data_IF_443706183770
#
_entry.id   IF_443706183770
#
_cell.length_a   1.000
_cell.length_b   1.000
_cell.length_c   1.000
_cell.angle_alpha   90.00
_cell.angle_beta   90.00
_cell.angle_gamma   90.00
#
_symmetry.space_group_name_H-M   'P 1'
#
loop_
_entity.id
_entity.type
_entity.pdbx_description
1 polymer ?
#
# COMPACT_ATOMS: atom_id res chain seq x y z
N UNK A 1 -46.07 33.48 -15.53
CA UNK A 1 -45.44 32.35 -14.86
C UNK A 1 -45.14 31.04 -15.98
N UNK A 2 -43.70 31.04 -16.02
CA UNK A 2 -43.11 30.16 -16.63
C UNK A 2 -43.49 28.82 -16.00
N UNK A 3 -44.01 27.63 -16.83
CA UNK A 3 -44.58 26.38 -16.43
C UNK A 3 -42.78 25.47 -16.57
N UNK A 4 -42.66 25.24 -14.97
CA UNK A 4 -41.49 24.37 -15.23
C UNK A 4 -41.83 22.99 -15.65
N UNK A 5 -41.52 22.84 -16.91
CA UNK A 5 -42.24 21.05 -16.81
C UNK A 5 -40.66 20.44 -16.91
N UNK A 6 -41.20 19.53 -15.46
CA UNK A 6 -40.18 18.59 -15.09
C UNK A 6 -39.51 17.29 -16.44
N UNK A 7 -40.41 17.06 -17.18
CA UNK A 7 -39.99 15.87 -18.18
C UNK A 7 -40.42 16.56 -19.88
N UNK A 8 -39.11 16.10 -20.40
CA UNK A 8 -38.91 16.38 -21.72
C UNK A 8 -39.10 14.99 -22.57
N UNK A 9 -40.13 14.83 -23.51
CA UNK A 9 -40.07 13.91 -24.65
C UNK A 9 -38.91 13.86 -25.60
N UNK A 10 -38.23 12.68 -25.30
CA UNK A 10 -37.24 12.82 -26.44
C UNK A 10 -36.88 11.71 -27.12
N UNK A 11 -37.00 11.28 -28.61
CA UNK A 11 -36.66 10.28 -29.56
C UNK A 11 -35.11 9.83 -29.09
N UNK A 12 -34.93 8.40 -28.27
CA UNK A 12 -34.17 7.74 -27.86
C UNK A 12 -34.25 6.52 -29.29
N UNK A 13 -32.52 6.26 -30.01
CA UNK A 13 -32.53 5.62 -30.26
C UNK A 13 -32.49 4.69 -29.82
N UNK A 14 -32.96 3.53 -30.15
CA UNK A 14 -32.52 2.05 -29.29
C UNK A 14 -31.83 1.46 -30.45
N UNK A 15 -31.18 0.16 -30.13
CA UNK A 15 -30.64 -0.78 -30.57
C UNK A 15 -31.39 -2.17 -31.19
N UNK A 16 -31.30 -1.76 -32.90
CA UNK A 16 -31.81 -3.48 -32.89
C UNK A 16 -31.21 -4.78 -32.12
N UNK A 17 -32.20 -5.56 -32.49
CA UNK A 17 -31.62 -6.89 -31.94
C UNK A 17 -30.24 -7.03 -32.11
N UNK A 18 -29.72 -7.22 -33.64
CA UNK A 18 -28.32 -7.48 -33.59
C UNK A 18 -27.69 -6.20 -33.25
N UNK A 19 -27.75 -5.31 -33.65
CA UNK A 19 -27.20 -3.70 -32.82
C UNK A 19 -26.80 -4.58 -31.05
N UNK A 20 -28.00 -4.91 -29.74
CA UNK A 20 -28.06 -5.27 -29.00
C UNK A 20 -26.99 -6.43 -28.52
N UNK A 21 -26.81 -7.13 -29.10
CA UNK A 21 -26.32 -8.43 -29.61
C UNK A 21 -24.58 -8.14 -29.49
N UNK A 22 -24.30 -7.59 -30.45
CA UNK A 22 -22.58 -6.54 -30.47
C UNK A 22 -22.09 -5.61 -29.73
N UNK A 23 -23.64 -5.03 -28.66
CA UNK A 23 -23.43 -3.88 -28.10
C UNK A 23 -22.45 -5.46 -26.61
N UNK A 24 -23.59 -6.13 -26.72
CA UNK A 24 -23.03 -7.08 -25.29
C UNK A 24 -22.25 -7.67 -25.82
N UNK A 25 -21.78 -8.11 -26.83
CA UNK A 25 -20.19 -9.12 -27.14
C UNK A 25 -19.15 -7.95 -26.84
N UNK A 26 -19.38 -6.93 -27.13
CA UNK A 26 -17.93 -5.95 -27.07
C UNK A 26 -18.31 -5.34 -25.61
N UNK A 27 -19.19 -5.41 -24.45
CA UNK A 27 -18.88 -5.01 -22.98
C UNK A 27 -18.50 -6.21 -22.51
N UNK A 28 -19.39 -7.61 -23.07
CA UNK A 28 -18.32 -8.41 -22.18
C UNK A 28 -16.88 -8.90 -22.65
N UNK A 29 -16.59 -8.80 -23.79
CA UNK A 29 -14.90 -8.54 -24.16
C UNK A 29 -14.28 -7.65 -23.11
N UNK A 30 -15.00 -6.63 -23.56
CA UNK A 30 -13.69 -5.59 -22.61
C UNK A 30 -13.88 -5.72 -21.22
N UNK A 31 -14.95 -6.44 -19.95
CA UNK A 31 -15.40 -6.70 -19.24
C UNK A 31 -13.99 -8.16 -18.58
N UNK A 32 -14.09 -8.89 -19.62
CA UNK A 32 -12.75 -10.00 -19.06
C UNK A 32 -11.33 -9.07 -19.51
N UNK A 33 -11.23 -8.95 -20.63
CA UNK A 33 -9.98 -7.71 -20.78
C UNK A 33 -9.29 -7.10 -19.75
N UNK A 34 -10.13 -6.03 -18.89
CA UNK A 34 -10.37 -5.68 -17.43
C UNK A 34 -10.06 -6.41 -16.17
N UNK A 35 -11.07 -7.42 -16.48
CA UNK A 35 -10.82 -8.21 -15.48
C UNK A 35 -9.30 -9.09 -15.22
N UNK A 36 -8.72 -9.58 -16.80
CA UNK A 36 -7.57 -9.96 -16.55
C UNK A 36 -6.62 -8.66 -16.32
N UNK A 37 -6.79 -7.32 -16.01
CA UNK A 37 -5.58 -6.44 -15.81
C UNK A 37 -5.85 -6.07 -14.32
N UNK A 38 -6.70 -6.76 -13.85
CA UNK A 38 -7.18 -6.08 -12.53
C UNK A 38 -5.93 -6.14 -11.50
N UNK A 39 -5.27 -7.44 -11.21
CA UNK A 39 -4.27 -7.78 -10.58
C UNK A 39 -2.79 -7.05 -10.60
N UNK A 40 -2.44 -6.57 -12.42
CA UNK A 40 -1.59 -6.05 -12.68
C UNK A 40 -1.48 -4.63 -12.48
N UNK A 41 -2.74 -3.94 -11.97
CA UNK A 41 -3.04 -2.89 -11.64
C UNK A 41 -2.50 -2.34 -10.91
N UNK A 42 -3.55 -3.56 -9.98
CA UNK A 42 -2.77 -3.74 -8.25
C UNK A 42 -1.79 -3.74 -7.64
N UNK A 43 -0.47 -4.32 -8.41
CA UNK A 43 0.84 -4.86 -8.19
C UNK A 43 1.43 -3.73 -9.14
N UNK A 44 1.42 -2.25 -8.94
CA UNK A 44 2.40 -1.53 -10.07
C UNK A 44 3.77 -1.63 -9.25
N UNK A 45 4.97 -2.19 -9.79
CA UNK A 45 6.21 -1.24 -9.77
C UNK A 45 6.59 -0.58 -10.63
N UNK A 46 6.64 1.08 -9.49
CA UNK A 46 7.04 2.52 -10.39
C UNK A 46 8.12 2.91 -9.27
N UNK A 47 8.95 2.32 -9.02
CA UNK A 47 9.86 3.04 -8.31
C UNK A 47 10.23 4.65 -8.78
N UNK A 48 10.80 5.39 -7.61
CA UNK A 48 11.52 6.60 -7.47
C UNK A 48 13.13 6.75 -7.46
N UNK A 49 13.66 7.86 -8.44
CA UNK A 49 15.32 7.91 -8.71
C UNK A 49 15.65 8.50 -7.03
N UNK A 50 15.40 8.23 -6.48
CA UNK A 50 15.70 8.42 -4.70
C UNK A 50 15.95 7.10 -4.34
N UNK A 51 17.62 6.34 -3.92
CA UNK A 51 18.52 5.67 -3.44
C UNK A 51 18.96 5.89 -1.57
N UNK A 52 18.34 6.76 -1.16
CA UNK A 52 18.32 7.01 0.14
C UNK A 52 18.03 5.57 1.04
N UNK A 53 16.26 5.72 1.19
CA UNK A 53 15.83 4.30 1.87
C UNK A 53 15.18 3.91 0.92
N UNK A 54 15.14 2.49 1.03
CA UNK A 54 14.37 1.26 1.05
C UNK A 54 12.90 0.80 2.00
N UNK A 55 12.23 1.70 2.09
CA UNK A 55 11.37 0.82 3.00
C UNK A 55 10.10 -0.46 2.98
N UNK A 56 10.90 -1.64 3.62
CA UNK A 56 10.23 -3.15 3.57
C UNK A 56 9.03 -3.11 4.34
N UNK A 57 8.01 -3.87 3.87
CA UNK A 57 6.81 -3.86 4.65
C UNK A 57 7.54 -5.49 5.70
N UNK A 58 7.57 -5.49 6.74
CA UNK A 58 8.07 -7.11 7.29
C UNK A 58 7.03 -8.40 7.85
N UNK A 59 6.12 -8.07 7.25
CA UNK A 59 4.92 -9.00 7.27
C UNK A 59 5.06 -9.76 5.74
N UNK A 60 5.59 -9.29 4.94
CA UNK A 60 6.07 -10.38 4.10
C UNK A 60 6.53 -11.69 4.06
N UNK A 61 5.99 -12.70 3.13
CA UNK A 61 6.72 -13.95 2.84
C UNK A 61 8.39 -13.68 2.67
N UNK A 62 9.32 -14.92 3.44
CA UNK A 62 10.74 -14.45 2.84
C UNK A 62 11.32 -14.57 1.31
N UNK A 63 10.68 -15.06 0.68
CA UNK A 63 10.80 -15.03 -0.84
C UNK A 63 10.58 -13.65 -1.50
N UNK A 64 9.82 -12.63 -0.81
CA UNK A 64 9.27 -11.01 -1.19
C UNK A 64 10.51 -10.36 -0.65
N UNK A 65 10.36 -10.98 0.68
CA UNK A 65 11.64 -9.85 1.66
C UNK A 65 13.34 -10.68 0.98
N UNK A 66 13.48 -11.61 0.64
CA UNK A 66 14.60 -11.54 0.04
C UNK A 66 14.75 -10.94 -1.62
N UNK A 67 13.73 -10.89 -2.01
CA UNK A 67 13.29 -9.95 -3.95
C UNK A 67 13.83 -8.27 -2.64
N UNK A 68 13.41 -7.97 -1.78
CA UNK A 68 13.71 -6.65 -1.25
C UNK A 68 14.96 -6.75 -1.15
N UNK A 69 15.71 -7.66 -0.58
CA UNK A 69 17.15 -7.64 -0.41
C UNK A 69 17.98 -7.38 -1.49
N UNK A 70 17.76 -8.18 -2.44
CA UNK A 70 18.20 -7.71 -4.23
C UNK A 70 18.04 -6.72 -4.50
N UNK A 71 16.93 -5.98 -4.54
CA UNK A 71 16.70 -4.65 -5.04
C UNK A 71 17.50 -3.55 -4.13
N UNK A 72 17.85 -3.75 -3.01
CA UNK A 72 18.62 -3.00 -2.16
C UNK A 72 20.06 -2.98 -2.62
N UNK A 73 20.49 -4.38 -3.07
CA UNK A 73 21.95 -4.11 -3.01
C UNK A 73 21.91 -3.85 -4.68
N UNK A 74 21.02 -4.23 -5.66
CA UNK A 74 20.89 -3.49 -7.16
C UNK A 74 21.03 -2.16 -7.39
N UNK A 75 20.07 -1.06 -6.14
CA UNK A 75 19.79 -0.44 -6.81
C UNK A 75 21.08 0.54 -5.90
N UNK A 76 21.62 -0.17 -4.77
CA UNK A 76 22.39 0.43 -4.26
C UNK A 76 22.06 1.17 -3.36
N UNK A 77 21.12 1.35 -2.46
CA UNK A 77 20.04 1.95 -1.64
C UNK A 77 21.33 2.37 0.18
N UNK A 78 21.15 3.36 0.48
CA UNK A 78 21.53 3.32 1.16
C UNK A 78 21.40 2.45 2.87
N UNK A 79 20.13 3.35 2.96
CA UNK A 79 19.46 2.41 4.19
C UNK A 79 18.74 1.78 4.05
N UNK A 80 18.09 0.77 4.61
CA UNK A 80 17.08 0.03 4.58
C UNK A 80 16.03 0.12 5.53
N UNK A 81 15.02 0.43 5.63
CA UNK A 81 13.50 0.58 6.91
C UNK A 81 13.14 -0.62 6.83
N UNK A 82 13.27 -1.84 7.78
CA UNK A 82 12.08 -2.70 8.00
C UNK A 82 11.02 -1.95 9.16
N UNK A 83 9.41 -2.39 8.56
CA UNK A 83 8.21 -1.36 9.26
C UNK A 83 7.64 -2.78 9.91
N UNK A 84 6.68 -2.43 10.71
CA UNK A 84 5.44 -3.25 11.02
C UNK A 84 5.41 -4.09 12.90
N UNK A 85 3.50 -3.50 12.93
CA UNK A 85 3.57 -4.12 14.30
C UNK A 85 3.45 -5.27 14.87
N UNK A 86 3.33 -5.78 15.95
CA UNK A 86 3.85 -7.06 16.69
C UNK A 86 3.12 -8.16 16.03
N UNK A 87 3.97 -9.04 16.12
CA UNK A 87 3.39 -10.25 15.29
C UNK A 87 2.48 -11.26 16.03
N UNK A 88 1.08 -11.05 16.17
CA UNK A 88 0.30 -11.49 17.34
C UNK A 88 -0.27 -13.23 17.05
N UNK A 89 0.35 -13.13 15.55
CA UNK A 89 -0.02 -14.62 14.80
C UNK A 89 1.22 -15.92 15.74
N UNK A 90 2.53 -15.57 15.55
CA UNK A 90 3.33 -16.44 16.17
C UNK A 90 3.87 -15.55 17.44
N UNK A 91 3.61 -15.73 18.48
CA UNK A 91 4.35 -15.18 19.52
C UNK A 91 5.93 -15.99 19.56
N UNK A 92 6.27 -15.31 18.74
CA UNK A 92 8.27 -15.78 18.81
C UNK A 92 8.21 -15.05 20.04
N UNK A 93 9.40 -15.87 20.54
CA UNK A 93 10.05 -15.03 22.17
C UNK A 93 10.84 -13.75 21.37
N UNK A 94 11.63 -13.92 20.03
CA UNK A 94 12.93 -13.56 19.62
C UNK A 94 12.62 -11.91 19.11
N UNK A 95 11.12 -12.15 18.63
CA UNK A 95 10.90 -11.28 17.95
C UNK A 95 9.88 -10.50 18.13
N UNK A 96 9.39 -9.40 18.63
CA UNK A 96 7.94 -8.44 19.47
C UNK A 96 7.14 -7.80 18.45
N UNK A 97 8.01 -7.84 17.06
CA UNK A 97 7.44 -7.51 15.84
C UNK A 97 7.91 -7.86 14.43
N UNK A 98 7.00 -7.92 13.38
CA UNK A 98 7.65 -7.73 12.04
C UNK A 98 8.68 -6.98 11.09
N UNK A 99 8.55 -5.82 12.17
CA UNK A 99 9.60 -4.74 11.38
C UNK A 99 11.13 -5.48 12.43
N UNK A 100 11.09 -5.77 13.12
CA UNK A 100 12.49 -6.86 14.00
C UNK A 100 12.64 -8.53 13.51
N UNK A 101 11.55 -8.93 13.10
CA UNK A 101 11.88 -10.30 12.24
C UNK A 101 12.61 -10.06 11.25
N UNK A 102 11.80 -9.07 10.38
CA UNK A 102 12.13 -8.78 8.64
C UNK A 102 13.68 -8.53 8.59
N UNK A 103 13.79 -7.55 9.69
CA UNK A 103 15.51 -7.15 10.22
C UNK A 103 16.37 -8.10 10.32
N UNK A 104 15.68 -8.90 11.51
CA UNK A 104 17.18 -9.91 11.58
C UNK A 104 17.45 -10.77 10.58
N UNK A 105 16.20 -11.18 9.61
CA UNK A 105 15.92 -12.07 8.80
C UNK A 105 17.28 -11.63 7.24
N UNK A 106 17.00 -10.04 7.36
CA UNK A 106 17.67 -9.13 5.97
C UNK A 106 19.08 -9.39 6.69
N UNK A 107 19.79 -9.38 8.01
CA UNK A 107 20.94 -9.19 8.69
C UNK A 107 21.50 -11.01 8.31
N UNK A 108 20.35 -11.95 8.48
CA UNK A 108 21.03 -13.44 8.41
C UNK A 108 21.10 -13.63 7.13
N UNK A 109 20.46 -13.21 6.24
CA UNK A 109 21.16 -12.79 4.43
C UNK A 109 21.81 -12.05 4.02
N UNK A 110 23.11 -11.01 4.69
CA UNK A 110 23.76 -10.66 3.83
C UNK A 110 23.72 -9.34 4.04
N UNK A 111 22.17 -9.08 4.61
CA UNK A 111 22.50 -7.26 4.71
C UNK A 111 23.24 -6.87 6.32
N UNK A 112 24.16 -5.89 5.68
CA UNK A 112 24.55 -5.23 6.69
C UNK A 112 24.33 -4.29 7.76
N UNK A 113 24.32 -4.66 9.11
CA UNK A 113 23.57 -4.70 10.27
C UNK A 113 23.70 -2.99 10.48
N UNK A 114 24.29 -1.93 9.95
CA UNK A 114 24.62 -0.37 9.83
C UNK A 114 24.19 0.24 8.70
N UNK A 115 23.66 -0.88 8.02
CA UNK A 115 22.34 0.39 6.66
C UNK A 115 21.47 -0.77 7.54
N UNK A 116 20.61 -0.99 8.62
CA UNK A 116 19.44 -1.88 8.62
C UNK A 116 18.78 -0.61 9.94
N UNK A 117 17.64 0.08 9.67
CA UNK A 117 16.93 0.84 10.24
C UNK A 117 15.20 -0.16 10.98
N UNK A 118 15.02 -0.35 11.86
CA UNK A 118 14.11 -1.02 12.44
C UNK A 118 13.14 -0.30 13.07
N UNK A 119 11.85 0.06 12.45
CA UNK A 119 10.61 0.84 12.76
C UNK A 119 9.86 -0.30 13.02
N UNK A 120 9.65 -0.65 14.67
CA UNK A 120 8.36 -1.46 14.90
C UNK A 120 7.11 -0.42 15.41
N UNK A 121 6.06 -0.63 14.66
CA UNK A 121 5.08 0.30 14.77
C UNK A 121 3.91 -0.27 16.13
N UNK A 122 3.21 0.75 17.01
CA UNK A 122 2.38 -0.07 17.89
C UNK A 122 1.38 -1.32 17.36
N UNK A 123 0.64 -1.74 18.21
CA UNK A 123 -0.85 -3.00 17.82
C UNK A 123 -1.06 -1.97 17.55
N UNK A 124 -2.47 -2.04 16.64
CA UNK A 124 -3.62 -1.44 15.88
C UNK A 124 -4.50 -2.97 15.36
N UNK A 125 -5.79 -2.59 15.75
CA UNK A 125 -6.62 -3.30 14.79
C UNK A 125 -7.53 -2.86 13.42
N UNK A 126 -6.84 -1.47 13.36
CA UNK A 126 -6.94 -1.06 12.03
C UNK A 126 -6.13 0.26 11.21
N UNK A 127 -5.72 0.14 10.12
CA UNK A 127 -5.63 1.07 9.47
C UNK A 127 -3.80 0.60 9.67
N UNK A 128 -3.50 -0.10 9.49
CA UNK A 128 -2.11 -0.55 9.95
C UNK A 128 -1.10 -0.60 9.17
N UNK A 129 -1.44 -0.29 7.65
CA UNK A 129 -0.17 -0.23 6.69
C UNK A 129 -0.02 1.67 6.72
N UNK A 130 -1.05 2.32 7.16
CA UNK A 130 -0.70 3.37 7.21
C UNK A 130 -0.28 4.27 8.82
N UNK A 131 -0.79 3.94 9.92
CA UNK A 131 -0.03 3.82 11.06
C UNK A 131 1.07 3.39 10.22
N UNK A 132 1.93 2.27 9.86
CA UNK A 132 3.68 2.49 10.05
C UNK A 132 3.81 3.01 9.20
N UNK A 133 3.47 3.53 8.14
CA UNK A 133 4.01 4.72 7.58
C UNK A 133 4.28 5.98 7.95
N UNK A 134 2.82 6.27 8.90
CA UNK A 134 3.24 7.65 10.20
C UNK A 134 4.29 7.32 10.67
N UNK A 135 4.63 6.02 11.19
CA UNK A 135 5.84 5.82 12.44
C UNK A 135 7.31 6.43 11.54
N UNK A 136 7.12 5.27 10.30
CA UNK A 136 8.43 5.75 9.19
C UNK A 136 8.18 7.35 9.20
N UNK A 137 7.76 8.11 8.41
CA UNK A 137 7.54 9.56 8.19
C UNK A 137 8.23 10.08 9.47
N UNK A 138 7.75 10.04 10.76
CA UNK A 138 7.98 10.64 11.95
C UNK A 138 9.37 10.72 12.56
N UNK A 139 10.15 9.09 11.75
CA UNK A 139 10.98 8.84 12.64
C UNK A 139 12.05 9.45 11.51
N UNK A 140 11.73 9.70 10.01
CA UNK A 140 12.67 10.16 8.89
C UNK A 140 12.89 11.92 9.13
N UNK A 141 11.79 12.74 9.72
CA UNK A 141 11.52 14.03 10.19
C UNK A 141 12.36 14.32 11.28
N UNK A 142 13.01 13.47 11.94
CA UNK A 142 13.71 13.82 12.77
C UNK A 142 15.48 13.47 12.50
N UNK A 143 15.77 13.08 11.10
CA UNK A 143 16.87 12.44 10.90
C UNK A 143 16.87 13.04 9.22
N UNK A 144 15.95 13.23 8.45
CA UNK A 144 16.24 13.97 7.05
C UNK A 144 15.18 14.63 7.15
N UNK A 145 15.93 16.11 7.24
CA UNK A 145 14.77 17.71 6.51
C UNK A 145 14.22 17.68 5.41
N UNK A 146 15.35 17.03 4.02
CA UNK A 146 14.46 17.64 2.83
C UNK A 146 14.32 16.64 2.03
N UNK A 147 14.04 15.21 2.40
CA UNK A 147 13.68 14.12 2.02
C UNK A 147 12.93 14.11 0.74
N UNK A 148 13.43 13.63 -0.48
CA UNK A 148 12.97 14.19 -2.05
C UNK A 148 11.75 12.76 -2.28
N UNK A 149 12.14 11.75 -1.85
CA UNK A 149 11.60 10.48 -2.57
C UNK A 149 12.09 9.45 -1.30
N UNK A 150 10.92 8.58 -1.88
CA UNK A 150 10.88 7.47 -0.71
C UNK A 150 10.57 6.19 -1.69
N UNK A 151 10.93 4.68 -1.75
CA UNK A 151 10.83 3.80 -1.97
C UNK A 151 10.06 2.71 -1.39
N UNK A 152 9.27 2.04 -1.53
CA UNK A 152 8.52 1.35 -0.68
C UNK A 152 8.61 -0.08 -1.15
N UNK A 153 9.30 -1.47 -0.71
CA UNK A 153 8.50 -2.57 -1.12
C UNK A 153 7.55 -3.43 -0.26
N UNK A 154 6.38 -4.28 -1.27
CA UNK A 154 5.92 -5.10 -0.37
C UNK A 154 4.87 -6.14 -1.53
N UNK A 155 4.23 -6.37 -1.29
CA UNK A 155 3.69 -7.94 -1.56
C UNK A 155 2.73 -7.79 -2.76
N UNK A 156 2.72 -7.88 -3.76
CA UNK A 156 1.84 -8.59 -5.12
C UNK A 156 1.03 -7.11 -5.16
N UNK A 157 -0.34 -7.24 -5.10
CA UNK A 157 -1.65 -6.79 -5.10
C UNK A 157 -2.16 -5.72 -3.66
N UNK A 158 -1.15 -5.79 -3.11
CA UNK A 158 -1.05 -4.69 -1.56
C UNK A 158 -0.32 -3.40 -2.28
N UNK A 159 0.42 -3.48 -3.49
CA UNK A 159 1.34 -2.28 -3.50
C UNK A 159 0.35 -1.25 -3.71
N UNK A 160 -0.23 -1.26 -4.35
CA UNK A 160 -1.44 -0.50 -5.05
C UNK A 160 -1.86 0.63 -3.86
N UNK A 161 -2.36 -0.04 -3.15
CA UNK A 161 -2.72 0.47 -1.61
C UNK A 161 -1.99 0.68 -0.39
N UNK A 162 -0.68 0.17 -0.43
CA UNK A 162 0.40 1.18 0.04
C UNK A 162 1.07 1.57 -0.15
N UNK A 163 1.26 2.26 -1.87
CA UNK A 163 1.52 3.48 -2.19
C UNK A 163 0.42 4.85 -1.85
N UNK A 164 -0.80 4.81 -1.65
CA UNK A 164 -1.36 5.53 -1.57
C UNK A 164 -1.44 5.90 -0.42
N UNK A 165 -1.46 4.89 1.06
CA UNK A 165 -1.78 5.30 2.22
C UNK A 165 0.11 6.15 2.43
N UNK A 166 1.12 5.31 1.71
CA UNK A 166 2.27 6.68 1.95
C UNK A 166 2.01 7.96 1.27
N UNK A 167 1.67 8.18 0.45
CA UNK A 167 1.27 9.29 -0.16
C UNK A 167 1.07 10.33 0.59
N UNK A 168 -0.42 9.42 1.43
CA UNK A 168 -1.33 10.52 2.27
C UNK A 168 -0.47 10.52 3.41
N UNK A 169 0.31 9.84 3.82
CA UNK A 169 1.15 9.87 5.16
C UNK A 169 2.65 11.23 5.05
N UNK A 170 3.06 11.44 3.64
CA UNK A 170 3.82 11.93 3.03
C UNK A 170 3.84 12.38 2.12
N UNK A 171 2.72 13.93 2.43
CA UNK A 171 2.60 14.58 0.93
C UNK A 171 3.57 15.66 0.49
N UNK A 172 4.96 15.48 0.54
CA UNK A 172 5.90 16.61 0.07
C UNK A 172 6.83 15.67 -0.59
N UNK A 173 6.35 13.93 -0.62
CA UNK A 173 7.61 13.06 -1.00
C UNK A 173 7.31 12.20 -1.85
N UNK A 174 7.85 12.09 -3.15
CA UNK A 174 7.79 11.16 -4.42
C UNK A 174 7.66 9.98 -3.94
N UNK A 175 6.99 9.25 -3.56
CA UNK A 175 6.52 8.02 -3.07
C UNK A 175 6.37 6.80 -4.54
N UNK A 176 7.61 5.89 -4.73
CA UNK A 176 7.78 5.36 -5.50
C UNK A 176 7.55 3.56 -4.75
N UNK A 177 7.30 2.73 -5.51
CA UNK A 177 6.75 1.07 -4.93
C UNK A 177 7.20 0.42 -5.91
N UNK A 178 7.70 -0.82 -5.03
CA UNK A 178 8.04 -2.05 -5.51
C UNK A 178 7.27 -3.55 -5.15
N UNK A 179 6.60 -3.93 -6.20
CA UNK A 179 5.83 -4.47 -5.80
C UNK A 179 6.42 -6.34 -6.00
N UNK A 180 6.24 -6.98 -4.98
CA UNK A 180 6.94 -8.29 -5.01
C UNK A 180 5.86 -9.22 -5.72
N UNK A 181 6.76 -10.39 -6.31
CA UNK A 181 5.89 -11.34 -7.38
C UNK A 181 4.62 -12.04 -6.14
N UNK A 182 3.40 -11.98 -6.79
CA UNK A 182 2.79 -12.76 -5.80
C UNK A 182 3.10 -14.73 -5.58
N UNK A 183 2.84 -15.20 -4.67
CA UNK A 183 2.98 -16.35 -3.87
C UNK A 183 1.94 -17.45 -4.52
N UNK A 184 1.82 -18.57 -5.23
CA UNK A 184 0.40 -19.41 -5.32
C UNK A 184 -0.36 -18.76 -6.56
N UNK A 185 -0.14 -17.63 -7.28
CA UNK A 185 -0.69 -17.51 -8.15
C UNK A 185 -0.55 -16.34 -9.14
N UNK A 186 -1.00 -16.31 -10.40
CA UNK A 186 -0.26 -15.35 -11.55
C UNK A 186 -1.24 -14.48 -11.78
N UNK A 187 -0.44 -12.82 -11.70
CA UNK A 187 -1.18 -11.53 -12.31
C UNK A 187 -2.38 -11.58 -12.52
N UNK A 188 -1.88 -12.37 -14.15
CA UNK A 188 -2.84 -12.53 -15.27
C UNK A 188 -3.98 -13.60 -15.29
N UNK A 189 -3.72 -14.70 -14.04
CA UNK A 189 -4.80 -15.65 -14.09
C UNK A 189 -5.23 -15.88 -12.43
N UNK A 190 -5.40 -14.85 -11.83
CA UNK A 190 -5.70 -14.72 -10.71
C UNK A 190 -6.83 -15.28 -10.31
N UNK A 191 -7.86 -15.32 -10.84
CA UNK A 191 -9.40 -15.53 -10.66
C UNK A 191 -8.94 -17.30 -10.68
N UNK A 192 -7.53 -17.89 -10.79
CA UNK A 192 -8.35 -19.45 -11.05
C UNK A 192 -7.54 -19.86 -10.10
N UNK A 193 -7.06 -19.43 -8.87
CA UNK A 193 -6.97 -19.98 -7.83
C UNK A 193 -7.84 -19.29 -6.35
N UNK A 194 -8.24 -19.73 -5.41
CA UNK A 194 -8.84 -19.49 -4.65
C UNK A 194 -8.02 -18.12 -3.71
N UNK A 195 -6.81 -18.13 -3.37
CA UNK A 195 -5.82 -17.46 -2.68
C UNK A 195 -5.42 -15.73 -4.07
N UNK A 196 -5.18 -16.08 -5.09
CA UNK A 196 -5.19 -15.04 -5.87
C UNK A 196 -6.87 -14.23 -5.95
N UNK A 197 -7.96 -14.54 -5.91
CA UNK A 197 -9.41 -14.63 -6.23
C UNK A 197 -9.55 -13.85 -4.58
N UNK A 198 -9.23 -14.37 -3.95
CA UNK A 198 -9.30 -14.15 -2.62
C UNK A 198 -8.51 -12.58 -1.71
N UNK A 199 -7.13 -12.76 -2.55
CA UNK A 199 -6.35 -11.28 -2.23
C UNK A 199 -6.64 -10.62 -3.19
N UNK A 200 -7.40 -10.36 -4.53
CA UNK A 200 -7.33 -9.59 -5.56
C UNK A 200 -8.47 -8.60 -5.21
N UNK A 201 -9.61 -9.12 -4.54
CA UNK A 201 -11.12 -9.29 -4.61
C UNK A 201 -10.84 -8.28 -2.98
N UNK A 202 -10.03 -8.81 -1.88
CA UNK A 202 -9.93 -7.61 -0.59
C UNK A 202 -9.16 -6.52 -0.93
N UNK A 203 -7.92 -6.57 -2.04
CA UNK A 203 -6.97 -5.47 -2.48
C UNK A 203 -7.84 -4.37 -2.83
N UNK A 204 -9.18 -4.81 -3.98
CA UNK A 204 -9.90 -4.10 -4.65
C UNK A 204 -10.61 -3.21 -3.94
N UNK A 205 -11.31 -3.81 -3.10
CA UNK A 205 -12.06 -3.03 -1.76
C UNK A 205 -10.95 -2.34 -0.96
N UNK A 206 -10.08 -2.80 -0.89
CA UNK A 206 -9.44 -1.60 0.40
C UNK A 206 -9.07 -0.67 -0.32
N UNK A 207 -8.45 -1.12 -1.73
CA UNK A 207 -8.21 0.33 -2.97
C UNK A 207 -9.68 1.48 -2.64
N UNK A 208 -10.53 0.90 -2.76
CA UNK A 208 -11.93 1.48 -3.29
C UNK A 208 -11.65 2.36 -1.60
N UNK A 209 -11.42 1.82 -0.55
CA UNK A 209 -11.91 1.90 0.50
C UNK A 209 -11.00 3.61 0.88
N UNK A 210 -9.92 3.06 0.69
CA UNK A 210 -9.04 4.19 0.72
C UNK A 210 -9.19 5.87 -0.39
N UNK A 211 -9.58 5.26 -1.03
CA UNK A 211 -10.08 6.47 -2.29
C UNK A 211 -10.52 7.70 -2.07
N UNK A 212 -12.45 6.45 -1.58
CA UNK A 212 -12.95 6.99 -1.35
C UNK A 212 -13.63 7.29 -0.11
N UNK A 213 -13.23 6.86 1.07
CA UNK A 213 -13.90 7.03 2.24
C UNK A 213 -12.54 7.34 3.13
N UNK A 214 -11.33 6.95 3.25
CA UNK A 214 -10.57 7.32 4.16
C UNK A 214 -9.92 8.75 4.62
N UNK A 215 -9.71 9.27 5.44
CA UNK A 215 -9.52 10.23 6.12
C UNK A 215 -8.62 10.73 7.10
N UNK A 216 -7.31 10.28 7.00
CA UNK A 216 -6.70 10.58 8.06
C UNK A 216 -6.83 11.74 9.15
N UNK A 217 -6.77 12.49 8.37
CA UNK A 217 -6.79 14.01 9.00
C UNK A 217 -5.15 15.05 8.21
N UNK A 218 -4.80 16.21 8.70
CA UNK A 218 -3.62 16.48 8.32
C UNK A 218 -2.31 15.59 9.01
N UNK A 219 -1.31 15.96 7.84
CA UNK A 219 -0.65 14.87 8.11
C UNK A 219 0.70 15.72 9.27
N UNK A 220 0.62 15.46 10.07
CA UNK A 220 1.58 15.96 11.51
C UNK A 220 0.90 16.98 12.66
N UNK A 221 -0.38 17.05 12.10
CA UNK A 221 -1.52 17.84 13.00
C UNK A 221 -1.85 16.16 14.13
N UNK A 222 -2.31 16.86 15.39
CA UNK A 222 -3.11 16.37 16.45
C UNK A 222 -4.19 15.45 16.00
N UNK A 223 -4.70 16.21 14.92
CA UNK A 223 -6.07 15.31 14.74
C UNK A 223 -5.37 14.30 13.82
N UNK A 224 -4.50 14.27 13.31
CA UNK A 224 -4.12 12.46 12.40
C UNK A 224 -4.14 11.83 13.10
N UNK A 225 -5.15 10.53 12.35
CA UNK A 225 -5.29 9.49 12.36
C UNK A 225 -4.00 8.47 13.06
N UNK A 226 -3.90 8.26 13.98
CA UNK A 226 -2.19 7.87 14.30
C UNK A 226 -0.98 8.77 14.96
N UNK A 227 -1.81 9.99 14.86
CA UNK A 227 -0.40 11.50 15.66
C UNK A 227 0.12 10.42 17.01
N UNK A 228 1.20 10.41 16.95
CA UNK A 228 1.62 10.08 18.10
C UNK A 228 1.49 11.50 19.31
N UNK A 229 0.62 10.67 20.52
CA UNK A 229 0.51 12.26 21.36
C UNK A 229 2.07 12.69 21.81
N UNK A 230 2.17 13.94 21.88
CA UNK A 230 3.02 14.58 22.02
C UNK A 230 3.42 14.35 23.70
N UNK A 231 3.45 13.40 24.10
CA UNK A 231 3.63 13.09 26.26
C UNK A 231 4.60 14.80 26.15
N UNK A 232 3.56 15.10 27.00
CA UNK A 232 4.20 17.00 27.49
C UNK A 232 3.41 18.01 27.71
N UNK A 233 1.91 17.91 27.54
CA UNK A 233 0.79 18.65 27.69
C UNK A 233 -0.11 18.14 28.72
N UNK A 234 0.05 18.04 30.35
CA UNK A 234 -0.76 17.79 30.97
C UNK A 234 -2.00 19.16 30.65
N UNK A 235 -3.02 18.42 30.32
CA UNK A 235 -4.31 19.65 30.47
C UNK A 235 -4.41 19.87 31.80
N UNK A 236 -3.90 21.01 32.56
CA UNK A 236 -4.51 21.47 33.55
C UNK A 236 -5.37 22.79 33.29
N UNK A 237 -6.28 22.12 33.30
CA UNK A 237 -7.80 23.16 33.11
C UNK A 237 -9.09 22.51 33.79
N UNK A 238 -9.26 22.66 35.08
CA UNK A 238 -10.62 23.27 36.06
C UNK A 238 -11.83 23.40 34.91
#
# INVERSE_FOLDING_TARGET
MSKFSLFRKRQLWFPTIWGGLIILLLLTLCSLLLLRQLAVILAPTDPVADRTYLVVEGWQDEDSLLAALAIFNAEQNQYMITKGGPNVRFLSPAHASYAEQAGAFMVQHGLDAEKLIMIPAPESAQERTYLSAVMVRDWLALKETDLKGLNVHTSDVHARRTRSLYREAFPNVEIGIYAAPPQGFALNKWWQTSDGAKSVITELIGNFWVTCCFQPGEPGSHYEKWAVEKSGQTSDSR
#
